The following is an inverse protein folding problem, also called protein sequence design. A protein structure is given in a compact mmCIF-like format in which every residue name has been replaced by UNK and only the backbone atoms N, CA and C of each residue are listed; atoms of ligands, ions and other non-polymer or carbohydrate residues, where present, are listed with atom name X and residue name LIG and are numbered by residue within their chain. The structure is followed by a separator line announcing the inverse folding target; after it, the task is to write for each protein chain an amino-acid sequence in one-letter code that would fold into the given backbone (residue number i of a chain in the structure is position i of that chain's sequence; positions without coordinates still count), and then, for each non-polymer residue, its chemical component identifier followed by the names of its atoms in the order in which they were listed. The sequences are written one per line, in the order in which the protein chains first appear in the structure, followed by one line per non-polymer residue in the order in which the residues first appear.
data_IF_016960788659
#
_entry.id   IF_016960788659
#
_cell.length_a   1.000
_cell.length_b   1.000
_cell.length_c   1.000
_cell.angle_alpha   90.00
_cell.angle_beta   90.00
_cell.angle_gamma   90.00
#
_symmetry.space_group_name_H-M   'P 1'
#
loop_
_entity.id
_entity.type
_entity.pdbx_description
1 polymer ?
#
# COMPACT_ATOMS: atom_id res chain seq x y z
N UNK A 1 20.07 27.75 -6.93
CA UNK A 1 19.74 26.65 -8.26
C UNK A 1 18.21 27.09 -7.98
N UNK A 2 18.19 28.18 -8.86
CA UNK A 2 16.57 27.95 -9.19
C UNK A 2 15.75 27.31 -9.34
N UNK A 3 14.65 27.14 -8.84
CA UNK A 3 13.36 26.60 -8.80
C UNK A 3 12.67 27.23 -9.54
N UNK A 4 12.20 26.62 -10.96
CA UNK A 4 11.30 27.16 -11.81
C UNK A 4 9.48 26.72 -11.15
N UNK A 5 8.80 27.77 -11.31
CA UNK A 5 7.46 27.56 -11.20
C UNK A 5 6.74 26.59 -11.60
N UNK A 6 5.97 25.78 -11.93
CA UNK A 6 5.13 24.50 -12.06
C UNK A 6 4.37 24.74 -13.56
N UNK A 7 3.99 26.18 -13.26
CA UNK A 7 3.59 27.31 -14.54
C UNK A 7 4.43 27.33 -15.57
N UNK A 8 5.77 27.87 -15.30
CA UNK A 8 6.52 27.76 -16.68
C UNK A 8 7.22 26.70 -17.20
N UNK A 9 7.38 25.60 -16.02
CA UNK A 9 7.14 24.23 -17.04
C UNK A 9 6.20 23.97 -17.87
N UNK A 10 4.44 24.05 -17.60
CA UNK A 10 3.73 23.88 -18.29
C UNK A 10 3.34 24.78 -19.58
N UNK A 11 4.08 26.09 -19.28
CA UNK A 11 4.16 26.74 -20.76
C UNK A 11 5.62 26.16 -21.42
N UNK A 12 6.40 25.71 -20.99
CA UNK A 12 7.47 25.41 -21.85
C UNK A 12 6.67 24.07 -22.78
N UNK A 13 6.15 23.07 -21.86
CA UNK A 13 5.80 21.88 -22.54
C UNK A 13 4.81 22.14 -23.87
N UNK A 14 3.77 23.42 -23.70
CA UNK A 14 3.01 23.48 -24.40
C UNK A 14 3.34 24.37 -26.01
N UNK A 15 4.93 24.87 -25.96
CA UNK A 15 5.50 24.84 -26.78
C UNK A 15 6.58 24.12 -27.33
N UNK A 16 6.73 23.24 -27.39
CA UNK A 16 7.55 21.94 -27.21
C UNK A 16 6.43 21.12 -28.33
N UNK A 17 5.29 21.51 -28.26
CA UNK A 17 4.31 20.24 -29.13
C UNK A 17 3.53 20.66 -29.88
N UNK A 18 4.48 20.15 -31.41
CA UNK A 18 3.70 20.22 -32.16
C UNK A 18 3.91 21.24 -33.21
N UNK A 19 4.87 21.80 -33.76
CA UNK A 19 5.46 22.56 -34.87
C UNK A 19 4.85 21.10 -36.00
N UNK A 20 3.57 21.39 -36.13
CA UNK A 20 2.90 20.63 -37.23
C UNK A 20 3.20 21.75 -38.73
N UNK A 21 4.60 20.79 -39.22
CA UNK A 21 5.01 22.15 -40.72
C UNK A 21 3.30 21.77 -41.38
N UNK A 22 2.94 23.25 -41.74
CA UNK A 22 1.66 23.23 -42.50
C UNK A 22 1.92 22.43 -43.92
N UNK A 23 1.40 21.66 -44.21
CA UNK A 23 1.51 21.01 -45.86
C UNK A 23 1.30 22.44 -46.44
N UNK A 24 2.44 22.64 -47.62
CA UNK A 24 2.93 23.43 -48.54
C UNK A 24 1.14 23.58 -49.08
N UNK A 25 0.96 24.67 -49.31
CA UNK A 25 -0.10 25.40 -50.34
C UNK A 25 0.02 25.09 -51.82
N UNK A 26 -0.48 24.47 -52.22
CA UNK A 26 -0.28 24.30 -54.14
C UNK A 26 0.33 25.75 -54.33
N UNK A 27 -0.70 26.59 -53.94
CA UNK A 27 0.61 27.88 -54.26
C UNK A 27 1.80 27.53 -53.96
N UNK A 28 2.59 27.84 -53.53
CA UNK A 28 3.73 27.48 -53.02
C UNK A 28 4.67 26.58 -53.64
N UNK A 29 3.66 25.14 -54.25
CA UNK A 29 4.62 24.53 -54.87
C UNK A 29 4.90 24.57 -56.14
N UNK A 30 3.24 25.81 -56.90
CA UNK A 30 3.50 26.49 -58.34
C UNK A 30 4.59 27.18 -58.27
N UNK A 31 4.72 28.09 -57.00
CA UNK A 31 5.81 29.08 -57.20
C UNK A 31 7.48 28.64 -57.31
N UNK A 32 7.78 27.37 -56.23
CA UNK A 32 8.92 26.95 -56.60
C UNK A 32 9.48 26.22 -57.58
N UNK A 33 8.09 25.22 -58.35
CA UNK A 33 8.56 24.66 -59.55
C UNK A 33 8.29 25.58 -60.72
N UNK A 34 7.77 26.77 -60.57
CA UNK A 34 8.07 27.88 -62.06
C UNK A 34 9.11 28.82 -61.80
N UNK A 35 9.83 28.58 -61.04
CA UNK A 35 11.42 29.46 -61.12
C UNK A 35 12.57 28.99 -62.26
N UNK A 36 12.27 28.93 -62.95
CA UNK A 36 13.34 28.93 -64.54
C UNK A 36 12.86 27.86 -65.15
N UNK A 37 11.73 27.66 -66.28
CA UNK A 37 12.25 27.78 -67.71
C UNK A 37 11.22 28.00 -68.46
N UNK A 38 11.02 28.96 -68.92
CA UNK A 38 9.75 29.35 -69.83
C UNK A 38 9.81 28.62 -71.50
N UNK A 39 9.92 27.35 -71.38
CA UNK A 39 9.45 27.08 -72.39
C UNK A 39 9.04 25.24 -72.39
N UNK A 40 7.71 24.86 -71.67
CA UNK A 40 7.19 23.98 -71.92
C UNK A 40 5.72 24.33 -72.22
N UNK A 41 4.97 23.26 -73.23
CA UNK A 41 3.92 23.33 -73.61
C UNK A 41 2.93 22.93 -72.79
N UNK A 42 1.65 24.06 -73.51
CA UNK A 42 0.57 23.85 -72.33
C UNK A 42 -0.32 22.69 -72.14
N UNK A 43 0.22 21.71 -72.89
CA UNK A 43 0.02 20.05 -72.76
C UNK A 43 0.58 19.11 -71.65
N UNK A 44 1.70 19.66 -71.72
CA UNK A 44 2.55 19.02 -70.19
C UNK A 44 2.48 19.77 -69.15
N UNK A 45 1.87 20.85 -68.62
CA UNK A 45 1.39 21.61 -67.61
C UNK A 45 0.17 21.27 -67.47
N UNK A 46 -0.53 20.97 -68.09
CA UNK A 46 -1.73 20.63 -67.75
C UNK A 46 -1.70 19.00 -67.13
N UNK A 47 -0.71 18.14 -67.66
CA UNK A 47 -0.45 16.61 -67.22
C UNK A 47 0.32 16.99 -66.23
N UNK A 48 0.76 17.86 -65.67
CA UNK A 48 2.00 17.56 -64.43
C UNK A 48 0.70 17.90 -63.50
N UNK A 49 0.22 18.87 -63.50
CA UNK A 49 -1.29 19.92 -62.87
C UNK A 49 -2.15 18.48 -62.68
N UNK A 50 -2.52 17.39 -63.36
CA UNK A 50 -3.32 16.34 -63.23
C UNK A 50 -2.80 15.46 -62.10
N UNK A 51 -1.56 15.05 -62.42
CA UNK A 51 -0.46 14.48 -61.61
C UNK A 51 -0.81 14.73 -60.51
N UNK A 52 -0.05 15.82 -59.76
CA UNK A 52 0.36 16.43 -59.26
C UNK A 52 -1.55 16.34 -58.02
N UNK A 53 -2.40 16.62 -58.32
CA UNK A 53 -4.10 16.53 -57.79
C UNK A 53 -4.29 15.22 -57.45
N UNK A 54 -3.62 14.38 -57.98
CA UNK A 54 -3.59 12.53 -57.65
C UNK A 54 -2.78 12.50 -56.72
N UNK A 55 -1.61 13.06 -57.02
CA UNK A 55 -1.20 12.46 -55.58
C UNK A 55 -1.53 13.29 -54.23
N UNK A 56 -2.11 14.56 -54.62
CA UNK A 56 -2.41 15.13 -53.25
C UNK A 56 -3.79 14.65 -52.67
N UNK A 57 -4.70 14.02 -54.05
CA UNK A 57 -5.36 13.22 -53.51
C UNK A 57 -5.36 11.78 -52.72
N UNK A 58 -4.15 10.68 -53.10
CA UNK A 58 -4.07 9.98 -52.53
C UNK A 58 -3.20 10.23 -51.13
N UNK A 59 -2.43 11.02 -50.84
CA UNK A 59 -1.80 11.85 -49.82
C UNK A 59 -2.90 11.89 -48.40
N UNK A 60 -3.70 12.95 -49.00
CA UNK A 60 -5.20 13.22 -48.42
C UNK A 60 -5.82 11.90 -47.90
N UNK A 61 -6.30 10.79 -48.47
CA UNK A 61 -6.66 9.93 -48.34
C UNK A 61 -5.97 8.67 -47.56
N UNK A 62 -4.82 8.69 -47.63
CA UNK A 62 -3.55 7.92 -47.14
C UNK A 62 -3.56 8.86 -45.34
N UNK A 63 -3.90 9.85 -45.36
CA UNK A 63 -3.52 10.96 -44.00
C UNK A 63 -4.67 10.66 -43.40
N UNK A 64 -5.59 10.24 -43.96
CA UNK A 64 -7.36 10.27 -43.30
C UNK A 64 -7.41 8.79 -42.94
N UNK A 65 -6.61 8.06 -43.59
CA UNK A 65 -6.68 6.74 -43.05
C UNK A 65 -5.79 6.47 -41.95
N UNK A 66 -4.79 7.22 -42.28
CA UNK A 66 -3.39 7.31 -41.20
C UNK A 66 -4.42 7.75 -39.70
N UNK A 67 -5.40 8.65 -39.81
CA UNK A 67 -6.07 9.13 -38.08
C UNK A 67 -7.28 8.52 -38.01
N UNK A 68 -7.82 7.89 -39.14
CA UNK A 68 -8.89 6.71 -38.61
C UNK A 68 -8.40 5.79 -37.66
N UNK A 69 -6.93 5.36 -37.95
CA UNK A 69 -6.74 4.26 -37.03
C UNK A 69 -6.95 2.55 -37.22
N UNK A 70 -6.76 1.55 -36.45
CA UNK A 70 -7.27 0.21 -36.96
C UNK A 70 -8.47 0.27 -36.67
N UNK A 71 -9.18 -0.24 -37.52
CA UNK A 71 -10.46 -0.96 -36.96
C UNK A 71 -11.18 -1.34 -35.46
N UNK A 72 -12.39 -0.38 -34.75
CA UNK A 72 -12.72 -0.57 -33.14
C UNK A 72 -12.91 -2.17 -33.08
N UNK A 73 -12.37 -2.82 -32.51
CA UNK A 73 -12.61 -4.42 -31.90
C UNK A 73 -13.91 -4.09 -30.97
N UNK A 74 -14.56 -4.74 -31.11
CA UNK A 74 -16.19 -5.35 -29.82
C UNK A 74 -15.37 -5.81 -28.54
N UNK A 75 -16.07 -5.16 -27.31
CA UNK A 75 -15.71 -6.08 -26.46
C UNK A 75 -15.91 -7.78 -26.54
N UNK A 76 -16.51 -8.32 -26.97
CA UNK A 76 -16.95 -9.59 -27.30
C UNK A 76 -16.41 -10.52 -27.72
N UNK A 77 -15.40 -9.46 -28.75
CA UNK A 77 -14.45 -10.40 -29.41
C UNK A 77 -13.28 -10.69 -28.67
N UNK A 78 -13.09 -9.54 -27.73
CA UNK A 78 -11.37 -9.97 -26.69
C UNK A 78 -11.91 -10.37 -25.25
N UNK A 79 -12.81 -10.22 -24.86
CA UNK A 79 -13.21 -11.26 -23.44
C UNK A 79 -14.58 -11.66 -23.01
N UNK A 80 -14.36 -13.17 -23.05
CA UNK A 80 -14.93 -13.84 -22.89
C UNK A 80 -16.54 -13.75 -21.84
N UNK A 81 -17.51 -13.07 -22.28
CA UNK A 81 -18.40 -12.27 -21.15
C UNK A 81 -19.81 -12.52 -21.54
N UNK A 82 -20.89 -12.40 -21.18
CA UNK A 82 -22.44 -12.11 -20.84
C UNK A 82 -23.09 -11.14 -21.07
N UNK A 83 -23.64 -10.57 -22.25
CA UNK A 83 -24.97 -9.86 -21.55
C UNK A 83 -25.51 -10.12 -20.32
N UNK A 84 -25.88 -9.37 -19.12
CA UNK A 84 -26.67 -10.17 -18.67
C UNK A 84 -27.70 -9.05 -18.35
N UNK A 85 -29.10 -9.14 -18.27
CA UNK A 85 -30.05 -8.25 -18.03
C UNK A 85 -31.17 -8.47 -16.60
N UNK A 86 -31.70 -7.54 -16.02
CA UNK A 86 -32.45 -7.77 -15.51
C UNK A 86 -33.70 -6.49 -15.44
N UNK A 87 -34.53 -6.35 -14.21
CA UNK A 87 -35.60 -5.34 -14.64
C UNK A 87 -35.19 -3.77 -14.62
N UNK A 88 -33.61 -3.42 -14.18
CA UNK A 88 -32.94 -2.22 -14.37
C UNK A 88 -32.35 -2.00 -15.41
N UNK A 89 -31.93 -2.92 -16.49
CA UNK A 89 -31.48 -2.78 -17.65
C UNK A 89 -30.50 -4.64 -17.69
N UNK A 90 -29.39 -3.84 -18.81
CA UNK A 90 -28.19 -4.77 -19.41
C UNK A 90 -27.30 -4.30 -18.32
N UNK A 91 -26.37 -4.88 -18.28
CA UNK A 91 -24.93 -4.89 -17.74
C UNK A 91 -23.71 -6.18 -18.59
N UNK A 92 -22.40 -6.20 -18.89
CA UNK A 92 -21.84 -7.10 -18.99
C UNK A 92 -20.90 -8.00 -18.15
N UNK A 93 -20.85 -9.07 -17.65
CA UNK A 93 -20.28 -9.86 -16.81
C UNK A 93 -19.78 -10.32 -17.51
N UNK A 94 -18.12 -10.59 -16.74
CA UNK A 94 -17.37 -11.56 -17.13
C UNK A 94 -16.73 -12.74 -15.94
N UNK A 95 -17.28 -14.03 -15.93
CA UNK A 95 -16.71 -15.58 -15.15
C UNK A 95 -15.89 -16.09 -15.63
N UNK A 96 -14.92 -15.91 -14.15
CA UNK A 96 -13.21 -16.46 -14.40
C UNK A 96 -13.27 -17.71 -13.28
N UNK A 97 -12.54 -18.76 -13.01
CA UNK A 97 -12.08 -19.37 -11.86
C UNK A 97 -10.86 -20.05 -12.35
N UNK A 98 -10.07 -19.77 -11.04
CA UNK A 98 -8.72 -20.88 -11.12
C UNK A 98 -8.76 -21.86 -9.81
N UNK A 99 -8.06 -23.57 -10.18
CA UNK A 99 -8.48 -23.83 -9.23
C UNK A 99 -7.37 -24.50 -8.05
N UNK A 100 -7.68 -24.23 -6.95
CA UNK A 100 -6.90 -24.00 -5.80
C UNK A 100 -5.39 -24.47 -5.37
N UNK A 101 -5.12 -25.64 -6.33
CA UNK A 101 -3.75 -26.34 -6.47
C UNK A 101 -2.93 -25.48 -7.70
N UNK A 102 -3.64 -24.23 -8.51
CA UNK A 102 -2.80 -23.74 -9.08
C UNK A 102 -2.22 -22.80 -8.30
N UNK A 103 -0.79 -22.49 -8.56
CA UNK A 103 -0.18 -21.36 -7.63
C UNK A 103 -0.36 -20.29 -8.43
N UNK A 104 -0.84 -19.25 -7.44
CA UNK A 104 -0.40 -18.06 -7.87
C UNK A 104 0.84 -17.43 -7.63
N UNK A 105 1.90 -16.96 -8.28
CA UNK A 105 2.68 -17.04 -8.34
C UNK A 105 4.22 -17.97 -7.50
N UNK A 106 4.25 -18.10 -6.21
CA UNK A 106 4.58 -19.26 -5.39
C UNK A 106 3.86 -19.77 -4.43
N UNK A 107 2.64 -18.86 -4.42
CA UNK A 107 1.38 -19.40 -3.31
C UNK A 107 0.45 -20.16 -3.70
N UNK A 108 -0.02 -21.19 -3.15
CA UNK A 108 -1.16 -22.40 -3.57
C UNK A 108 -2.27 -21.60 -3.00
N UNK A 109 -3.30 -21.37 -3.79
CA UNK A 109 -4.50 -20.78 -3.10
C UNK A 109 -5.19 -21.92 -1.69
N UNK A 110 -5.00 -23.33 -2.04
CA UNK A 110 -5.76 -24.83 -1.78
C UNK A 110 -4.71 -24.60 -0.21
N UNK A 111 -4.00 -23.89 0.41
CA UNK A 111 -3.77 -23.43 1.79
C UNK A 111 -4.73 -22.63 2.39
N UNK A 112 -5.77 -22.40 1.72
CA UNK A 112 -7.09 -21.97 2.75
C UNK A 112 -7.24 -22.80 3.64
N UNK A 113 -7.72 -23.64 3.35
CA UNK A 113 -8.59 -24.77 3.71
C UNK A 113 -7.42 -25.43 5.34
N UNK A 114 -6.29 -25.01 5.42
CA UNK A 114 -5.28 -25.14 6.42
C UNK A 114 -5.65 -24.16 7.36
N UNK A 115 -6.39 -22.48 7.27
CA UNK A 115 -6.00 -21.81 7.92
C UNK A 115 -7.05 -21.71 8.88
N UNK A 116 -6.83 -21.21 10.05
CA UNK A 116 -7.75 -21.55 11.39
C UNK A 116 -8.17 -20.03 11.31
N UNK A 117 -9.68 -20.16 11.73
CA UNK A 117 -10.11 -18.43 11.29
C UNK A 117 -10.12 -17.45 12.52
N UNK A 118 -9.02 -17.87 13.50
CA UNK A 118 -9.05 -17.02 14.47
C UNK A 118 -7.42 -16.51 13.91
N UNK A 119 -6.84 -16.88 12.97
CA UNK A 119 -5.71 -16.28 12.37
C UNK A 119 -6.03 -14.78 12.10
N UNK A 120 -6.86 -14.48 11.41
CA UNK A 120 -7.06 -13.51 10.89
C UNK A 120 -7.28 -11.96 12.48
N UNK A 121 -8.04 -12.43 12.95
CA UNK A 121 -8.14 -11.41 14.63
C UNK A 121 -6.86 -11.52 15.06
N UNK A 122 -5.80 -12.61 15.12
CA UNK A 122 -4.54 -12.43 15.59
C UNK A 122 -3.67 -11.08 14.70
N UNK A 123 -3.85 -11.91 13.20
CA UNK A 123 -3.07 -10.64 12.65
C UNK A 123 -3.41 -8.93 12.83
N UNK A 124 -4.88 -8.93 12.90
CA UNK A 124 -5.56 -7.38 12.59
C UNK A 124 -5.61 -6.99 14.17
N UNK A 125 -5.67 -7.95 15.06
CA UNK A 125 -6.02 -7.57 16.64
C UNK A 125 -6.85 -6.64 16.78
N UNK A 126 -8.13 -6.84 15.75
CA UNK A 126 -9.65 -6.26 16.09
C UNK A 126 -10.56 -7.48 16.36
N UNK A 127 -11.63 -6.74 17.35
CA UNK A 127 -12.30 -7.57 17.80
C UNK A 127 -13.11 -8.23 16.90
N UNK A 128 -13.56 -7.34 15.84
CA UNK A 128 -14.32 -7.67 14.75
C UNK A 128 -14.29 -8.94 13.66
N UNK A 129 -13.01 -9.82 13.50
CA UNK A 129 -12.16 -10.00 12.71
C UNK A 129 -11.67 -10.89 13.59
N UNK A 130 -12.03 -11.15 14.74
CA UNK A 130 -11.49 -12.22 15.70
C UNK A 130 -12.04 -13.83 15.32
N UNK A 131 -13.05 -14.07 14.26
CA UNK A 131 -13.77 -15.22 14.15
C UNK A 131 -14.05 -14.82 12.18
N UNK A 132 -12.78 -14.89 11.52
CA UNK A 132 -13.07 -14.96 10.40
C UNK A 132 -12.55 -15.61 9.33
N UNK A 133 -13.26 -16.02 8.81
CA UNK A 133 -13.15 -17.22 7.89
C UNK A 133 -12.59 -16.81 6.47
N UNK A 134 -11.82 -17.13 5.72
CA UNK A 134 -11.19 -16.18 4.46
C UNK A 134 -12.14 -17.14 3.63
N UNK A 135 -12.57 -19.05 3.67
CA UNK A 135 -13.38 -19.14 2.96
C UNK A 135 -15.07 -18.54 2.71
N UNK A 136 -15.20 -17.99 3.89
CA UNK A 136 -16.97 -17.54 3.58
C UNK A 136 -16.61 -15.39 3.32
N UNK A 137 -15.26 -15.88 2.85
CA UNK A 137 -15.51 -14.01 2.70
C UNK A 137 -15.65 -13.79 0.98
N UNK A 138 -16.18 -12.73 0.84
CA UNK A 138 -16.22 -12.07 -1.15
C UNK A 138 -14.54 -10.92 -0.89
N UNK A 139 -13.72 -11.66 -1.80
CA UNK A 139 -12.81 -10.43 -1.91
C UNK A 139 -13.12 -9.73 -3.51
N UNK A 140 -12.89 -8.29 -2.92
CA UNK A 140 -13.10 -7.50 -4.04
C UNK A 140 -12.27 -6.21 -4.38
N UNK A 141 -12.91 -6.03 -5.53
CA UNK A 141 -11.49 -4.37 -5.99
C UNK A 141 -12.38 -4.27 -7.31
N UNK A 142 -12.33 -2.37 -7.55
CA UNK A 142 -13.03 -1.99 -8.42
C UNK A 142 -11.97 -1.27 -9.34
N UNK A 143 -12.30 -0.70 -10.65
CA UNK A 143 -12.03 0.05 -11.29
C UNK A 143 -12.99 1.22 -11.81
N UNK A 144 -12.32 2.20 -11.40
CA UNK A 144 -12.99 3.60 -11.05
C UNK A 144 -12.56 4.84 -12.69
N UNK A 145 -13.75 6.00 -13.05
CA UNK A 145 -14.07 6.53 -13.65
C UNK A 145 -12.76 7.84 -12.99
N UNK A 146 -12.20 7.52 -11.71
CA UNK A 146 -11.09 8.75 -11.25
C UNK A 146 -10.51 8.45 -10.09
N UNK A 147 -9.54 9.00 -9.67
CA UNK A 147 -8.72 8.56 -8.31
C UNK A 147 -8.79 9.52 -7.08
N UNK A 148 -9.75 10.38 -7.07
CA UNK A 148 -10.06 11.44 -6.21
C UNK A 148 -11.21 10.87 -5.40
N UNK A 149 -12.04 9.94 -6.12
CA UNK A 149 -13.46 10.01 -5.18
C UNK A 149 -14.26 11.23 -5.20
N UNK A 150 -15.65 11.35 -5.01
CA UNK A 150 -16.44 12.15 -4.88
C UNK A 150 -18.00 11.80 -5.62
N UNK A 151 -19.15 12.20 -5.93
CA UNK A 151 -20.27 11.78 -6.31
C UNK A 151 -19.99 11.96 -7.83
N UNK A 152 -19.42 12.43 -8.77
CA UNK A 152 -18.77 12.28 -10.00
C UNK A 152 -18.25 10.98 -10.50
N UNK A 153 -17.58 10.56 -9.49
CA UNK A 153 -16.69 8.70 -9.44
C UNK A 153 -18.06 7.85 -9.34
N UNK A 154 -17.72 7.21 -10.95
CA UNK A 154 -18.57 6.11 -11.06
C UNK A 154 -17.45 4.69 -10.74
N UNK A 155 -17.81 3.59 -10.27
CA UNK A 155 -17.21 2.17 -10.24
C UNK A 155 -17.68 1.51 -11.86
N UNK A 156 -16.76 1.34 -12.92
CA UNK A 156 -17.39 1.20 -14.27
C UNK A 156 -17.04 -0.63 -14.22
N UNK A 157 -16.04 -0.75 -13.70
CA UNK A 157 -15.63 -2.53 -13.37
C UNK A 157 -15.79 -2.75 -12.06
N UNK A 158 -16.17 -3.77 -11.70
CA UNK A 158 -16.39 -4.18 -10.00
C UNK A 158 -16.07 -5.89 -10.34
N UNK A 159 -14.46 -6.31 -9.72
CA UNK A 159 -14.47 -7.65 -9.34
C UNK A 159 -14.70 -8.45 -8.12
N UNK A 160 -15.58 -9.15 -8.04
CA UNK A 160 -15.61 -10.23 -6.82
C UNK A 160 -15.21 -11.48 -6.88
N UNK A 161 -14.61 -12.10 -6.17
CA UNK A 161 -13.57 -13.54 -5.86
C UNK A 161 -14.18 -14.31 -4.64
N UNK A 162 -14.30 -15.53 -4.41
CA UNK A 162 -14.66 -16.22 -3.66
C UNK A 162 -13.86 -17.77 -3.47
N UNK A 163 -14.09 -18.22 -2.27
CA UNK A 163 -13.65 -19.63 -2.47
C UNK A 163 -14.73 -20.44 -2.58
N UNK A 164 -14.78 -21.52 -3.68
CA UNK A 164 -16.11 -22.50 -3.93
C UNK A 164 -15.62 -24.04 -4.61
N UNK A 165 -15.65 -24.77 -3.42
CA UNK A 165 -15.51 -25.78 -3.58
C UNK A 165 -13.53 -26.08 -3.73
N UNK A 166 -13.28 -26.80 -4.99
CA UNK A 166 -11.48 -26.84 -5.29
C UNK A 166 -11.62 -25.61 -6.22
N UNK A 167 -11.67 -24.78 -6.27
CA UNK A 167 -11.91 -23.60 -7.38
C UNK A 167 -11.85 -22.26 -6.45
N UNK A 168 -10.78 -20.84 -6.68
CA UNK A 168 -11.65 -19.84 -6.46
C UNK A 168 -11.85 -19.01 -7.78
N UNK A 169 -13.55 -18.86 -7.38
CA UNK A 169 -14.22 -18.34 -8.28
C UNK A 169 -14.00 -16.12 -8.41
N UNK A 170 -13.98 -16.08 -9.93
CA UNK A 170 -14.03 -14.67 -10.05
C UNK A 170 -15.19 -14.06 -11.12
N UNK A 171 -16.00 -13.13 -10.53
CA UNK A 171 -16.69 -12.53 -11.41
C UNK A 171 -16.62 -10.79 -11.40
N UNK A 172 -16.70 -10.63 -12.53
CA UNK A 172 -16.44 -8.83 -13.20
C UNK A 172 -17.80 -8.37 -13.59
N UNK A 173 -18.41 -7.60 -12.98
CA UNK A 173 -19.25 -6.82 -13.23
C UNK A 173 -18.87 -5.23 -14.17
N UNK A 174 -19.26 -5.46 -15.37
CA UNK A 174 -18.89 -4.10 -16.24
C UNK A 174 -20.40 -3.54 -16.99
N UNK A 175 -19.79 -2.13 -16.50
CA UNK A 175 -20.54 -0.73 -17.12
C UNK A 175 -20.36 -0.15 -18.50
N UNK A 176 -20.97 -0.73 -19.31
CA UNK A 176 -20.66 -0.73 -20.92
C UNK A 176 -20.78 1.20 -21.26
N UNK A 177 -21.86 1.07 -20.46
CA UNK A 177 -22.31 2.71 -20.14
C UNK A 177 -22.91 3.40 -18.88
N UNK A 178 -23.29 4.48 -18.45
CA UNK A 178 -23.57 5.17 -17.39
C UNK A 178 -24.94 4.60 -17.02
N UNK A 179 -25.97 4.40 -18.05
CA UNK A 179 -26.88 4.02 -17.95
C UNK A 179 -26.95 2.35 -17.06
N UNK A 180 -26.31 1.65 -17.36
CA UNK A 180 -26.13 0.21 -17.14
C UNK A 180 -25.63 0.05 -15.93
N UNK A 181 -25.73 1.13 -14.55
CA UNK A 181 -25.06 1.19 -13.57
C UNK A 181 -26.48 0.70 -12.52
N UNK A 182 -27.34 1.03 -12.77
CA UNK A 182 -28.48 0.34 -11.70
C UNK A 182 -28.69 -0.60 -12.01
N UNK A 183 -28.89 -1.55 -13.19
CA UNK A 183 -28.95 -2.98 -13.74
C UNK A 183 -27.52 -3.67 -12.90
N UNK A 184 -26.17 -3.17 -13.07
CA UNK A 184 -25.04 -4.17 -12.25
C UNK A 184 -25.02 -4.01 -11.12
N UNK A 185 -25.62 -2.79 -10.29
CA UNK A 185 -25.38 -2.82 -8.85
C UNK A 185 -26.66 -3.54 -8.23
N UNK A 186 -27.57 -3.68 -9.08
CA UNK A 186 -28.67 -4.52 -8.73
C UNK A 186 -28.05 -5.93 -8.55
N UNK A 187 -27.55 -6.08 -9.87
CA UNK A 187 -26.87 -7.69 -9.80
C UNK A 187 -25.64 -8.27 -8.62
N UNK A 188 -24.90 -7.01 -8.69
CA UNK A 188 -23.95 -7.25 -7.60
C UNK A 188 -24.65 -7.38 -5.89
N UNK A 189 -26.07 -6.64 -5.83
CA UNK A 189 -26.22 -6.51 -4.35
C UNK A 189 -26.36 -7.97 -4.34
N UNK A 190 -27.37 -9.08 -5.25
CA UNK A 190 -27.66 -10.19 -4.71
C UNK A 190 -26.34 -10.73 -4.64
N UNK A 191 -25.33 -11.03 -5.63
CA UNK A 191 -23.89 -11.76 -5.09
C UNK A 191 -23.59 -11.37 -3.91
N UNK A 192 -23.43 -10.45 -3.52
CA UNK A 192 -22.50 -9.94 -2.35
C UNK A 192 -23.32 -10.20 -0.86
N UNK A 193 -24.85 -10.31 -0.99
CA UNK A 193 -25.86 -10.65 -0.60
C UNK A 193 -25.37 -12.15 0.50
N UNK A 194 -24.51 -12.54 -0.67
CA UNK A 194 -24.07 -14.54 -0.14
C UNK A 194 -22.82 -14.34 0.99
N UNK A 195 -22.12 -13.64 1.13
CA UNK A 195 -21.32 -13.32 2.23
C UNK A 195 -20.97 -12.69 3.35
N UNK A 196 -21.07 -13.08 4.61
CA UNK A 196 -20.84 -12.79 5.60
C UNK A 196 -19.91 -11.72 5.73
N UNK A 197 -18.76 -11.72 4.79
CA UNK A 197 -17.14 -11.14 5.20
C UNK A 197 -16.86 -10.94 3.68
N UNK A 198 -15.94 -9.15 4.25
CA UNK A 198 -15.31 -9.01 2.81
C UNK A 198 -13.81 -8.39 3.22
N UNK A 199 -12.98 -8.72 1.85
CA UNK A 199 -11.74 -8.76 1.76
C UNK A 199 -11.53 -7.56 0.56
N UNK A 200 -10.85 -6.60 1.29
CA UNK A 200 -10.09 -5.32 -0.07
C UNK A 200 -8.77 -5.53 0.22
N UNK A 201 -8.57 -4.66 -0.85
CA UNK A 201 -7.09 -3.98 -0.43
C UNK A 201 -7.23 -2.44 -0.51
N UNK A 202 -6.80 -1.78 0.94
CA UNK A 202 -7.10 -0.25 0.82
C UNK A 202 -8.73 0.07 0.63
N UNK A 203 -9.62 -1.07 0.68
CA UNK A 203 -10.58 -0.50 0.19
C UNK A 203 -12.03 -0.10 1.50
N UNK A 204 -11.44 0.32 2.70
CA UNK A 204 -11.98 0.77 3.71
C UNK A 204 -12.20 2.05 3.44
N UNK A 205 -10.79 3.12 2.72
CA UNK A 205 -10.71 4.33 2.01
C UNK A 205 -11.38 4.49 0.92
N UNK A 206 -11.54 3.48 -0.19
CA UNK A 206 -11.70 4.27 -1.37
C UNK A 206 -12.67 2.75 -1.94
N UNK A 207 -12.89 1.83 -2.02
CA UNK A 207 -13.91 0.76 -2.31
C UNK A 207 -15.54 1.33 -2.03
N UNK A 208 -14.90 0.90 -0.83
CA UNK A 208 -16.16 0.86 -0.34
C UNK A 208 -16.71 1.97 -0.03
N UNK A 209 -16.26 3.33 0.95
CA UNK A 209 -17.08 4.19 0.31
C UNK A 209 -18.03 4.62 -0.60
N UNK A 210 -17.29 4.60 -1.67
CA UNK A 210 -17.56 4.55 -3.38
C UNK A 210 -18.69 3.77 -3.86
N UNK A 211 -18.56 2.25 -3.18
CA UNK A 211 -20.03 1.70 -3.51
C UNK A 211 -20.90 1.77 -2.96
N UNK A 212 -20.87 2.24 -1.71
CA UNK A 212 -22.03 2.77 -0.82
C UNK A 212 -22.49 3.94 -1.08
N UNK A 213 -21.93 4.38 -1.51
CA UNK A 213 -22.34 6.10 -2.40
C UNK A 213 -23.01 6.23 -3.46
N UNK A 214 -22.57 4.67 -4.50
CA UNK A 214 -23.63 4.89 -6.02
C UNK A 214 -24.08 3.60 -5.12
N UNK A 215 -24.43 3.16 -4.58
CA UNK A 215 -25.72 2.23 -4.07
C UNK A 215 -26.36 3.12 -3.81
N UNK A 216 -26.33 4.43 -2.84
CA UNK A 216 -27.56 5.24 -2.42
C UNK A 216 -27.84 5.86 -2.98
N UNK A 217 -27.07 6.50 -4.32
CA UNK A 217 -27.87 7.18 -5.32
C UNK A 217 -28.41 6.70 -5.97
N UNK A 218 -28.39 5.00 -6.65
CA UNK A 218 -29.30 4.10 -6.68
C UNK A 218 -30.51 3.59 -6.27
N UNK A 219 -30.58 4.41 -4.84
CA UNK A 219 -31.67 4.30 -3.87
C UNK A 219 -31.87 2.75 -3.35
N UNK A 220 -30.47 1.99 -3.07
CA UNK A 220 -30.02 1.13 -2.45
C UNK A 220 -29.28 0.66 -1.37
N UNK A 221 -29.09 -0.17 -0.67
CA UNK A 221 -28.12 -0.27 0.46
C UNK A 221 -26.47 -0.98 -0.67
N UNK A 222 -25.55 -0.91 0.24
CA UNK A 222 -24.37 -1.70 -0.09
C UNK A 222 -24.43 -2.39 0.70
N UNK A 223 -24.86 -4.05 0.39
CA UNK A 223 -25.50 -4.90 1.55
C UNK A 223 -23.88 -5.55 2.47
N UNK A 224 -22.90 -5.08 2.17
CA UNK A 224 -21.62 -5.01 3.33
C UNK A 224 -21.39 -4.23 3.92
N UNK A 225 -22.07 -3.26 4.12
CA UNK A 225 -21.38 -1.95 4.84
C UNK A 225 -21.18 -2.03 5.89
N UNK A 226 -21.78 -2.95 6.78
CA UNK A 226 -21.97 -3.60 8.33
C UNK A 226 -20.93 -5.02 8.61
N UNK A 227 -20.98 -5.27 7.45
CA UNK A 227 -20.00 -6.30 7.32
C UNK A 227 -18.31 -6.87 8.01
N UNK A 228 -18.12 -7.34 8.77
CA UNK A 228 -16.78 -7.65 9.18
C UNK A 228 -15.46 -7.36 7.90
N UNK A 229 -15.11 -6.86 7.71
CA UNK A 229 -14.21 -6.25 6.47
C UNK A 229 -12.44 -6.62 7.11
N UNK A 230 -12.12 -7.18 6.57
CA UNK A 230 -10.39 -7.46 6.17
C UNK A 230 -10.29 -6.75 5.09
N UNK A 231 -9.39 -5.21 5.49
CA UNK A 231 -8.39 -4.39 4.33
C UNK A 231 -7.07 -4.96 4.60
N UNK A 232 -6.13 -5.59 3.57
CA UNK A 232 -5.21 -6.42 3.74
C UNK A 232 -4.22 -5.26 3.62
N UNK A 233 -4.02 -3.53 3.26
CA UNK A 233 -3.62 -3.12 3.30
C UNK A 233 -2.71 -2.88 4.69
N UNK A 234 -3.68 -2.53 5.80
CA UNK A 234 -2.95 -2.55 7.47
C UNK A 234 -1.98 -3.51 7.33
N UNK A 235 -2.50 -4.98 7.89
CA UNK A 235 -1.85 -6.33 8.03
C UNK A 235 -0.41 -6.65 7.23
N UNK A 236 -0.58 -5.93 5.86
CA UNK A 236 0.62 -5.93 4.84
C UNK A 236 2.01 -4.87 5.27
N UNK A 237 1.32 -3.79 6.05
CA UNK A 237 2.13 -2.48 6.43
C UNK A 237 2.87 -2.67 7.88
N UNK A 238 2.16 -3.92 8.52
CA UNK A 238 2.77 -4.20 9.93
C UNK A 238 3.47 -5.41 9.35
N UNK A 239 3.06 -6.16 8.52
CA UNK A 239 4.41 -7.25 8.09
C UNK A 239 5.49 -7.09 7.73
N UNK A 240 5.15 -6.34 6.72
CA UNK A 240 6.48 -6.23 5.66
C UNK A 240 7.39 -4.45 5.14
N UNK A 241 6.06 -3.50 6.02
CA UNK A 241 6.68 -2.46 5.48
C UNK A 241 8.18 -2.45 6.25
N UNK A 242 8.34 -2.71 7.20
CA UNK A 242 9.93 -2.69 7.67
C UNK A 242 11.30 -2.95 6.58
N UNK A 243 10.93 -3.60 5.99
CA UNK A 243 11.61 -4.36 4.96
C UNK A 243 11.61 -3.58 3.49
N UNK A 244 9.75 -3.77 3.39
CA UNK A 244 9.59 -3.07 1.74
C UNK A 244 9.47 -1.61 1.62
N UNK A 245 9.89 -0.94 0.52
CA UNK A 245 9.66 0.20 0.42
C UNK A 245 8.31 0.49 0.16
N UNK A 246 7.33 -0.27 -0.80
CA UNK A 246 6.34 -0.10 -1.02
C UNK A 246 5.47 -0.85 -0.05
N UNK A 247 4.28 -0.65 0.01
CA UNK A 247 3.21 -1.91 0.28
C UNK A 247 1.74 -2.32 -0.32
N UNK A 248 1.91 -1.80 -1.93
CA UNK A 248 1.05 -1.43 -2.87
C UNK A 248 0.96 -2.97 -3.32
N UNK A 249 -0.01 -3.14 -3.81
CA UNK A 249 -0.29 -4.88 -4.22
C UNK A 249 0.98 -5.78 -5.05
N UNK A 250 1.04 -4.78 -6.23
CA UNK A 250 2.23 -4.96 -7.72
C UNK A 250 3.62 -5.47 -6.83
N UNK A 251 3.76 -4.44 -5.59
CA UNK A 251 5.06 -4.74 -5.00
C UNK A 251 4.99 -5.76 -3.77
N UNK A 252 4.20 -6.30 -3.55
CA UNK A 252 3.84 -7.11 -2.54
C UNK A 252 3.69 -8.52 -3.54
N UNK A 253 3.03 -8.63 -4.42
CA UNK A 253 3.41 -10.02 -5.53
C UNK A 253 4.64 -10.04 -5.97
N UNK A 254 5.30 -9.31 -6.11
CA UNK A 254 6.56 -8.86 -6.35
C UNK A 254 7.48 -9.41 -6.01
N UNK A 255 7.56 -9.44 -4.49
CA UNK A 255 8.63 -9.28 -3.21
C UNK A 255 8.41 -10.48 -2.42
N UNK A 256 7.00 -11.00 -2.32
CA UNK A 256 6.70 -11.95 -1.78
C UNK A 256 5.92 -13.19 -2.49
N UNK A 257 5.55 -12.93 -3.75
CA UNK A 257 4.80 -14.38 -4.47
C UNK A 257 5.72 -14.38 -5.52
N UNK A 258 6.87 -13.79 -5.96
CA UNK A 258 7.89 -14.70 -7.58
C UNK A 258 6.75 -13.60 -8.58
N UNK A 259 5.46 -13.26 -8.43
CA UNK A 259 4.99 -13.17 -9.00
C UNK A 259 4.89 -11.68 -10.12
N UNK A 260 5.72 -11.54 -11.25
CA UNK A 260 5.69 -10.10 -11.82
C UNK A 260 4.61 -10.01 -13.01
N UNK A 261 3.61 -9.13 -13.34
CA UNK A 261 2.83 -9.09 -13.84
C UNK A 261 3.69 -8.43 -15.86
N UNK A 262 3.10 -8.89 -16.57
CA UNK A 262 3.87 -8.87 -18.20
C UNK A 262 2.73 -8.22 -18.72
N UNK A 263 3.06 -6.97 -19.25
CA UNK A 263 2.37 -5.91 -20.17
C UNK A 263 0.98 -5.17 -19.32
N UNK A 264 1.32 -5.36 -18.04
CA UNK A 264 0.27 -4.47 -16.97
C UNK A 264 -0.08 -3.37 -17.69
N UNK A 265 -1.50 -3.04 -17.11
CA UNK A 265 -1.89 -1.15 -17.08
C UNK A 265 -1.50 -0.53 -15.95
N UNK A 266 -0.57 0.13 -15.91
CA UNK A 266 -0.90 1.43 -14.85
C UNK A 266 -1.84 1.88 -14.04
N UNK A 267 -2.63 1.44 -13.17
CA UNK A 267 -3.76 1.86 -12.33
C UNK A 267 -4.18 3.05 -12.96
N UNK A 268 -3.30 4.28 -12.76
CA UNK A 268 -3.30 5.72 -12.73
C UNK A 268 -3.99 6.06 -14.39
N UNK A 269 -3.65 4.79 -15.30
CA UNK A 269 -3.85 5.28 -16.75
C UNK A 269 -5.52 4.48 -17.07
N UNK A 270 -5.81 3.77 -16.43
CA UNK A 270 -7.01 2.88 -16.43
C UNK A 270 -8.25 3.80 -16.56
N UNK A 271 -8.80 4.75 -15.45
CA UNK A 271 -9.67 5.75 -15.93
C UNK A 271 -9.77 6.26 -17.67
N UNK A 272 -8.72 6.39 -17.83
CA UNK A 272 -8.60 7.22 -19.70
C UNK A 272 -8.59 6.25 -19.94
N UNK A 273 -8.25 4.99 -20.23
CA UNK A 273 -8.49 3.66 -20.81
C UNK A 273 -10.19 3.90 -20.91
N UNK A 274 -11.06 3.60 -19.97
CA UNK A 274 -12.32 3.22 -19.88
C UNK A 274 -13.20 4.62 -21.15
N UNK A 275 -12.70 6.04 -20.62
CA UNK A 275 -13.24 7.04 -21.24
C UNK A 275 -12.90 7.07 -22.89
N UNK A 276 -11.97 6.15 -23.37
CA UNK A 276 -11.42 5.93 -24.34
C UNK A 276 -12.17 5.35 -25.38
N UNK A 277 -12.20 3.94 -24.69
CA UNK A 277 -13.27 3.01 -25.01
C UNK A 277 -14.58 3.48 -25.05
N UNK A 278 -15.38 4.29 -24.26
CA UNK A 278 -16.97 4.75 -24.40
C UNK A 278 -16.75 5.81 -25.82
N UNK A 279 -16.31 6.73 -25.52
CA UNK A 279 -16.20 7.35 -27.05
C UNK A 279 -15.32 6.77 -28.49
N UNK A 280 -14.63 5.61 -28.43
CA UNK A 280 -14.40 4.70 -29.92
C UNK A 280 -14.76 3.55 -29.78
N UNK A 281 -15.21 2.95 -28.69
CA UNK A 281 -15.87 1.72 -28.69
C UNK A 281 -14.73 0.30 -29.17
N UNK A 282 -13.33 0.75 -28.57
CA UNK A 282 -11.97 -0.02 -29.22
C UNK A 282 -11.56 -0.81 -28.02
N UNK A 283 -11.80 -2.17 -27.71
CA UNK A 283 -12.33 -2.68 -26.67
C UNK A 283 -10.26 -3.12 -26.36
N UNK A 284 -9.61 -3.28 -27.32
CA UNK A 284 -8.30 -3.96 -27.18
C UNK A 284 -7.79 -3.28 -25.48
N UNK A 285 -7.76 -2.32 -25.29
CA UNK A 285 -6.78 -1.82 -24.14
C UNK A 285 -7.74 -1.89 -22.86
N UNK A 286 -9.23 -2.13 -22.90
CA UNK A 286 -10.14 -2.39 -22.32
C UNK A 286 -10.15 -3.92 -21.85
N UNK A 287 -10.09 -4.67 -22.66
CA UNK A 287 -9.25 -6.25 -22.34
C UNK A 287 -8.29 -6.63 -21.38
N UNK A 288 -7.48 -5.70 -21.48
CA UNK A 288 -6.11 -5.58 -20.09
C UNK A 288 -6.55 -4.91 -19.16
N UNK A 289 -7.64 -3.82 -18.88
CA UNK A 289 -8.46 -3.53 -17.85
C UNK A 289 -9.33 -4.98 -17.05
N UNK A 290 -9.82 -5.35 -17.52
CA UNK A 290 -10.88 -6.96 -17.03
C UNK A 290 -9.10 -7.98 -16.82
N UNK A 291 -8.19 -7.88 -17.01
CA UNK A 291 -6.98 -8.77 -16.65
C UNK A 291 -6.58 -8.43 -15.31
N UNK A 292 -6.37 -6.97 -15.65
CA UNK A 292 -5.96 -6.17 -14.49
C UNK A 292 -6.50 -6.66 -13.01
N UNK A 293 -7.89 -6.30 -12.88
CA UNK A 293 -8.52 -6.56 -12.12
C UNK A 293 -8.74 -7.75 -11.59
N UNK A 294 -8.88 -8.77 -12.53
CA UNK A 294 -9.56 -10.23 -12.38
C UNK A 294 -7.93 -10.47 -11.73
N UNK A 295 -6.26 -10.30 -11.69
CA UNK A 295 -5.33 -10.82 -11.25
C UNK A 295 -5.40 -10.00 -9.96
N UNK A 296 -5.86 -8.78 -9.50
CA UNK A 296 -5.90 -8.40 -8.25
C UNK A 296 -6.58 -8.91 -7.47
N UNK A 297 -7.71 -9.29 -8.11
CA UNK A 297 -8.32 -10.26 -6.87
C UNK A 297 -7.92 -11.73 -6.63
N UNK A 298 -7.38 -12.63 -7.63
CA UNK A 298 -6.51 -13.48 -7.29
C UNK A 298 -5.59 -13.08 -6.26
N UNK A 299 -5.01 -12.24 -6.59
CA UNK A 299 -3.68 -12.00 -5.68
C UNK A 299 -4.06 -10.88 -4.09
N UNK A 300 -5.67 -10.55 -3.77
CA UNK A 300 -5.96 -10.33 -2.65
C UNK A 300 -6.25 -11.72 -1.98
N UNK A 301 -6.67 -12.62 -2.59
CA UNK A 301 -6.88 -13.94 -1.63
C UNK A 301 -6.12 -14.80 -1.78
N UNK A 302 -4.50 -14.72 -2.70
CA UNK A 302 -2.79 -15.10 -2.33
C UNK A 302 -2.29 -14.36 -0.92
N UNK A 303 -2.80 -12.86 -1.24
CA UNK A 303 -2.38 -12.00 -0.33
C UNK A 303 -2.56 -12.48 1.38
N UNK A 304 -4.06 -12.39 1.27
CA UNK A 304 -4.47 -13.11 2.51
C UNK A 304 -3.99 -14.58 3.22
N UNK A 305 -3.90 -15.51 2.46
CA UNK A 305 -3.46 -16.43 2.47
C UNK A 305 -1.84 -16.54 2.77
N UNK A 306 -1.67 -16.08 2.12
CA UNK A 306 0.29 -15.68 3.05
C UNK A 306 0.38 -15.42 4.27
N UNK A 307 -0.38 -14.23 4.50
CA UNK A 307 -0.17 -13.31 5.95
C UNK A 307 -0.89 -13.94 6.90
N UNK A 308 -1.93 -14.73 6.89
CA UNK A 308 -2.45 -15.79 7.84
C UNK A 308 -1.11 -16.73 7.92
N UNK A 309 -0.66 -17.29 6.84
CA UNK A 309 0.27 -18.93 7.44
C UNK A 309 1.46 -18.07 7.71
N UNK A 310 1.84 -16.75 7.37
CA UNK A 310 3.28 -16.20 8.46
C UNK A 310 2.69 -16.01 9.95
N UNK A 311 1.58 -15.57 10.25
CA UNK A 311 1.24 -15.39 11.72
C UNK A 311 0.81 -17.06 12.08
N UNK A 312 1.14 -18.26 11.67
CA UNK A 312 0.77 -19.63 12.09
C UNK A 312 1.56 -20.06 11.91
N UNK A 313 2.70 -19.81 10.93
CA UNK A 313 3.86 -21.11 11.11
C UNK A 313 5.07 -20.23 11.25
N UNK A 314 5.29 -19.22 11.39
CA UNK A 314 6.18 -18.08 11.78
C UNK A 314 7.67 -18.47 10.61
N UNK A 315 7.05 -18.09 9.50
CA UNK A 315 8.06 -18.47 8.53
C UNK A 315 8.49 -17.27 7.64
N UNK A 316 8.52 -16.38 8.39
CA UNK A 316 9.80 -15.18 8.49
C UNK A 316 11.11 -15.31 7.95
N UNK A 317 11.68 -15.44 7.06
CA UNK A 317 13.24 -15.46 6.78
C UNK A 317 14.24 -14.57 7.17
N UNK A 318 13.55 -13.29 6.76
CA UNK A 318 14.14 -11.48 6.80
C UNK A 318 13.88 -11.10 8.35
N UNK A 319 15.07 -10.84 9.32
CA UNK A 319 15.05 -9.95 10.65
C UNK A 319 14.05 -9.54 10.84
N UNK A 320 13.49 -8.25 9.82
CA UNK A 320 13.19 -7.43 9.92
C UNK A 320 11.31 -7.51 10.06
N UNK A 321 10.85 -8.63 8.93
CA UNK A 321 9.66 -9.30 8.97
C UNK A 321 9.60 -10.07 9.96
N UNK A 322 10.65 -10.89 10.18
CA UNK A 322 10.81 -11.68 12.02
C UNK A 322 10.01 -10.75 13.06
N UNK A 323 10.77 -9.65 13.00
CA UNK A 323 10.43 -8.55 14.02
C UNK A 323 9.61 -8.09 14.22
N UNK A 324 8.61 -8.03 12.77
CA UNK A 324 7.49 -7.17 12.48
C UNK A 324 6.11 -8.52 13.03
N UNK A 325 6.79 -9.50 12.85
CA UNK A 325 5.93 -10.68 13.07
C UNK A 325 5.50 -11.00 14.67
N UNK A 326 6.54 -10.71 15.74
CA UNK A 326 6.48 -10.62 16.55
C UNK A 326 5.87 -9.26 17.15
N UNK A 327 6.02 -8.66 16.91
CA UNK A 327 4.96 -6.80 17.19
C UNK A 327 3.57 -7.39 16.51
N UNK A 328 2.92 -8.04 16.08
CA UNK A 328 1.65 -8.44 15.47
C UNK A 328 0.94 -9.39 16.61
N UNK A 329 2.02 -10.54 17.16
CA UNK A 329 2.10 -11.62 18.01
C UNK A 329 1.57 -10.44 19.34
N UNK A 330 2.48 -9.98 19.67
CA UNK A 330 2.34 -9.19 20.89
C UNK A 330 1.55 -8.24 20.93
N UNK A 331 0.50 -7.53 19.44
CA UNK A 331 -0.60 -6.86 20.00
C UNK A 331 -1.89 -7.76 19.97
N UNK A 332 -1.30 -9.25 19.58
CA UNK A 332 -2.74 -9.84 19.80
C UNK A 332 -2.40 -10.40 21.10
N UNK A 333 -1.42 -9.65 21.95
CA UNK A 333 -1.66 -10.66 23.55
C UNK A 333 -0.56 -11.89 23.12
N UNK A 334 -0.63 -12.53 22.56
CA UNK A 334 0.23 -14.01 22.22
C UNK A 334 1.56 -13.52 22.39
N UNK A 335 2.35 -13.27 23.63
CA UNK A 335 3.30 -12.72 24.59
C UNK A 335 4.58 -13.89 24.35
N UNK A 336 4.22 -15.33 24.30
CA UNK A 336 5.23 -16.32 24.50
C UNK A 336 5.73 -16.42 23.32
N UNK A 337 4.93 -16.55 22.23
CA UNK A 337 5.16 -16.75 20.75
C UNK A 337 5.94 -15.16 20.44
N UNK A 338 5.27 -14.22 20.67
CA UNK A 338 6.31 -12.95 20.47
C UNK A 338 7.39 -13.22 20.50
N UNK A 339 8.16 -13.43 22.32
CA UNK A 339 8.89 -13.22 22.85
C UNK A 339 9.80 -14.02 21.93
N UNK A 340 9.34 -15.46 21.20
CA UNK A 340 10.37 -16.25 21.01
C UNK A 340 10.96 -15.25 19.45
N UNK A 341 9.64 -14.72 18.74
CA UNK A 341 10.08 -14.07 17.41
C UNK A 341 10.83 -13.03 17.62
N UNK A 342 11.08 -12.40 18.58
CA UNK A 342 11.76 -11.37 19.42
C UNK A 342 13.37 -11.48 19.00
N UNK A 343 13.66 -12.46 19.96
CA UNK A 343 14.91 -13.21 20.36
C UNK A 343 15.16 -13.86 19.04
N UNK A 344 14.43 -14.67 17.75
CA UNK A 344 14.52 -15.05 16.59
C UNK A 344 15.53 -13.47 15.64
N UNK A 345 14.40 -12.80 15.79
CA UNK A 345 14.79 -11.48 14.94
C UNK A 345 16.23 -11.17 15.23
N UNK A 346 16.96 -11.10 16.81
CA UNK A 346 18.31 -10.65 17.33
C UNK A 346 19.36 -11.48 16.37
N UNK A 347 18.81 -12.96 16.50
CA UNK A 347 19.31 -13.78 16.11
C UNK A 347 19.97 -13.78 14.87
N UNK A 348 18.88 -13.37 13.78
CA UNK A 348 19.12 -12.81 12.54
C UNK A 348 19.71 -11.67 12.06
N UNK A 349 20.25 -10.84 13.28
CA UNK A 349 20.11 -9.43 13.13
C UNK A 349 19.53 -8.27 12.16
N UNK A 350 18.45 -7.71 13.10
CA UNK A 350 17.62 -7.15 12.59
C UNK A 350 17.79 -5.58 12.91
N UNK A 351 18.63 -5.34 11.93
CA UNK A 351 19.68 -4.31 12.06
C UNK A 351 19.06 -2.91 12.83
N UNK A 352 18.53 -1.43 11.83
CA UNK A 352 17.95 -0.59 13.00
C UNK A 352 17.26 -1.38 13.55
N UNK A 353 16.35 -2.09 13.77
CA UNK A 353 15.40 -3.17 14.73
C UNK A 353 15.58 -3.48 16.03
N UNK A 354 17.19 -3.62 15.93
CA UNK A 354 17.94 -4.31 17.33
C UNK A 354 17.47 -3.94 18.71
N UNK A 355 17.42 -2.26 18.60
CA UNK A 355 17.34 -2.04 20.32
C UNK A 355 16.22 -1.90 20.52
N UNK A 356 14.89 -1.87 19.52
CA UNK A 356 13.59 -1.39 19.56
C UNK A 356 12.92 -3.17 19.69
N UNK A 357 13.55 -4.33 19.87
CA UNK A 357 13.58 -5.70 20.06
C UNK A 357 13.89 -6.48 21.37
N UNK A 358 14.95 -5.86 21.76
CA UNK A 358 15.54 -5.62 23.34
C UNK A 358 14.85 -5.11 23.82
N UNK A 359 14.31 -3.95 23.46
CA UNK A 359 13.54 -2.80 24.35
C UNK A 359 12.15 -3.97 24.81
N UNK A 360 11.70 -3.96 23.49
CA UNK A 360 10.01 -5.11 23.80
C UNK A 360 10.48 -6.20 25.04
N UNK A 361 11.67 -7.08 24.48
CA UNK A 361 11.86 -7.95 25.33
C UNK A 361 12.28 -7.49 27.09
N UNK A 362 12.89 -6.55 27.12
CA UNK A 362 12.81 -5.82 28.69
C UNK A 362 12.01 -5.41 29.19
N UNK A 363 10.81 -4.86 28.31
CA UNK A 363 9.61 -4.71 29.17
C UNK A 363 8.62 -5.82 29.37
N UNK A 364 9.32 -7.06 28.82
CA UNK A 364 8.51 -8.40 29.50
C UNK A 364 8.99 -9.07 30.54
N UNK A 365 10.79 -8.98 30.05
CA UNK A 365 11.26 -9.41 31.55
C UNK A 365 10.55 -8.68 33.04
N UNK A 366 11.04 -7.45 32.78
CA UNK A 366 9.98 -6.09 33.76
C UNK A 366 8.84 -6.98 34.49
N UNK A 367 7.97 -6.84 33.39
CA UNK A 367 6.29 -7.22 33.89
C UNK A 367 6.40 -8.83 34.82
N UNK A 368 7.41 -10.31 34.29
CA UNK A 368 8.04 -10.86 34.80
C UNK A 368 8.64 -10.99 35.78
N UNK A 369 8.28 -9.66 36.58
CA UNK A 369 9.79 -9.75 38.04
C UNK A 369 11.01 -9.84 37.55
N UNK A 370 11.55 -9.71 36.47
CA UNK A 370 13.22 -10.49 36.35
C UNK A 370 13.71 -8.82 35.85
N UNK A 371 13.77 -8.42 37.21
CA UNK A 371 14.57 -7.08 36.48
C UNK A 371 15.95 -7.07 36.52
N UNK A 372 17.13 -8.25 37.36
CA UNK A 372 18.16 -8.35 36.31
C UNK A 372 18.29 -8.33 34.80
N UNK A 373 17.28 -9.21 34.16
CA UNK A 373 17.73 -9.57 32.74
C UNK A 373 16.54 -7.94 32.08
N UNK A 374 16.04 -7.54 32.81
CA UNK A 374 15.46 -6.06 32.43
C UNK A 374 16.79 -5.39 32.62
N UNK A 375 17.55 -4.96 33.59
CA UNK A 375 18.33 -3.73 33.50
C UNK A 375 19.41 -4.45 32.27
N UNK A 376 19.75 -5.90 32.45
CA UNK A 376 20.44 -5.92 31.10
C UNK A 376 20.34 -5.93 29.39
N UNK A 377 18.80 -6.29 29.40
CA UNK A 377 18.38 -5.94 28.02
C UNK A 377 17.97 -4.02 27.52
N UNK A 378 17.88 -3.83 28.94
CA UNK A 378 17.44 -2.05 28.86
C UNK A 378 19.02 -1.38 28.76
N UNK A 379 20.33 -2.00 28.86
CA UNK A 379 21.31 -1.30 28.67
C UNK A 379 21.30 -1.69 27.18
N UNK A 380 21.77 -2.83 27.04
CA UNK A 380 22.07 -3.37 25.17
C UNK A 380 20.88 -2.46 24.26
N UNK A 381 19.82 -2.02 24.74
CA UNK A 381 19.43 -1.59 24.24
C UNK A 381 19.30 -0.31 23.78
N UNK A 382 20.14 0.20 24.85
CA UNK A 382 20.57 1.99 24.96
C UNK A 382 21.47 2.29 24.12
N UNK A 383 22.57 0.93 24.24
CA UNK A 383 23.23 1.19 23.50
C UNK A 383 23.68 0.83 21.47
N UNK A 384 22.44 0.54 21.66
CA UNK A 384 21.88 0.28 20.45
C UNK A 384 21.24 1.79 19.88
N UNK A 385 21.07 2.30 20.40
CA UNK A 385 20.25 3.84 20.20
C UNK A 385 18.53 3.79 20.61
N UNK A 386 18.08 3.00 21.82
CA UNK A 386 16.95 3.15 22.46
C UNK A 386 17.00 4.13 23.61
N UNK A 387 16.70 5.50 23.12
CA UNK A 387 16.90 6.43 24.12
C UNK A 387 15.81 6.06 25.26
N UNK A 388 14.67 5.01 25.52
CA UNK A 388 13.75 4.94 26.44
C UNK A 388 14.36 3.70 27.36
N UNK A 389 14.96 3.23 26.68
CA UNK A 389 15.83 2.04 27.39
C UNK A 389 16.56 3.03 28.84
N UNK A 390 16.97 3.96 28.05
CA UNK A 390 17.78 4.81 29.23
C UNK A 390 16.99 5.32 30.64
N UNK A 391 15.95 5.91 29.83
CA UNK A 391 14.96 6.33 30.78
C UNK A 391 14.52 4.97 32.13
N UNK A 392 14.29 4.11 31.53
CA UNK A 392 13.69 3.02 32.10
C UNK A 392 14.64 2.62 33.16
N UNK A 393 16.42 2.49 32.33
CA UNK A 393 17.43 1.99 33.46
C UNK A 393 17.43 3.35 34.75
N UNK A 394 17.40 4.69 34.16
CA UNK A 394 17.79 5.43 35.28
C UNK A 394 16.04 5.59 36.73
N UNK A 395 15.14 4.79 35.98
CA UNK A 395 13.95 4.75 37.00
C UNK A 395 13.88 3.68 37.43
N UNK A 396 14.68 2.22 36.71
CA UNK A 396 15.21 1.30 38.16
C UNK A 396 15.90 1.38 39.13
N UNK A 397 17.00 1.90 39.12
CA UNK A 397 18.02 2.73 39.92
C UNK A 397 17.69 3.67 40.49
N UNK A 398 16.54 4.92 40.25
CA UNK A 398 16.69 5.59 41.03
C UNK A 398 15.47 5.66 42.20
N UNK A 399 14.67 4.39 41.96
CA UNK A 399 13.62 4.20 42.69
C UNK A 399 13.33 2.48 43.40
N UNK A 400 14.18 1.81 42.38
CA UNK A 400 13.94 0.19 42.73
C UNK A 400 15.47 -0.09 43.39
N UNK A 401 16.45 -0.15 43.13
CA UNK A 401 17.55 -0.14 43.75
C UNK A 401 18.43 0.98 44.87
N UNK A 402 17.63 2.20 44.19
CA UNK A 402 18.31 3.11 45.72
C UNK A 402 19.30 3.75 45.18
N UNK A 403 20.55 3.50 43.93
CA UNK A 403 21.72 3.76 43.29
C UNK A 403 21.71 5.14 42.48
N UNK A 404 21.87 5.78 43.04
CA UNK A 404 21.76 7.61 42.66
C UNK A 404 22.65 7.60 41.65
N UNK A 405 23.64 6.87 41.89
CA UNK A 405 24.89 6.92 41.01
C UNK A 405 25.08 6.32 40.03
N UNK A 406 24.19 5.41 39.55
CA UNK A 406 23.79 4.38 38.30
C UNK A 406 22.43 5.18 37.68
N UNK A 407 21.57 5.73 38.44
CA UNK A 407 20.46 6.38 37.91
C UNK A 407 20.86 8.00 37.34
N UNK A 408 22.02 8.47 37.46
CA UNK A 408 22.33 10.07 37.27
C UNK A 408 22.96 9.30 35.86
N UNK A 409 23.78 8.36 36.02
CA UNK A 409 24.97 7.69 34.45
C UNK A 409 23.96 7.46 33.67
N UNK A 410 22.64 6.38 33.85
CA UNK A 410 21.26 5.86 32.65
C UNK A 410 21.19 7.59 32.64
N UNK A 411 20.47 8.69 32.70
CA UNK A 411 20.10 9.62 32.50
C UNK A 411 20.76 10.56 31.80
N UNK A 412 22.49 11.06 31.79
CA UNK A 412 23.65 11.43 31.30
C UNK A 412 23.67 10.88 29.65
N UNK A 413 23.72 9.18 30.00
CA UNK A 413 23.80 8.63 28.24
C UNK A 413 22.62 8.67 27.73
N UNK A 414 21.18 8.72 28.12
CA UNK A 414 20.30 9.44 27.42
C UNK A 414 19.65 11.21 26.80
N UNK A 415 20.82 11.42 27.49
CA UNK A 415 21.01 13.09 27.05
C UNK A 415 21.70 13.18 25.92
N UNK A 416 22.90 12.42 25.95
CA UNK A 416 24.22 12.52 25.15
C UNK A 416 23.22 11.27 23.97
N UNK A 417 22.41 10.57 23.92
CA UNK A 417 22.01 10.02 22.71
C UNK A 417 21.11 11.07 21.69
N UNK A 418 20.22 11.70 22.94
CA UNK A 418 19.48 12.92 21.79
C UNK A 418 20.34 14.20 21.61
N UNK A 419 20.93 14.57 22.08
CA UNK A 419 22.16 15.72 21.73
C UNK A 419 22.83 15.18 20.36
N UNK A 420 22.80 13.48 20.16
CA UNK A 420 23.57 13.29 18.75
C UNK A 420 22.28 13.07 17.79
N UNK A 421 21.11 13.01 18.22
CA UNK A 421 19.76 12.85 17.59
C UNK A 421 19.75 14.14 17.12
N UNK A 422 19.51 15.15 18.29
CA UNK A 422 18.79 16.57 18.05
C UNK A 422 18.73 17.26 16.63
N UNK A 423 19.28 16.94 15.47
CA UNK A 423 18.84 17.48 13.94
C UNK A 423 17.25 16.88 13.67
N UNK A 424 16.53 16.07 14.13
CA UNK A 424 15.44 15.82 13.16
C UNK A 424 13.97 15.15 14.07
N UNK A 425 13.78 15.71 14.97
CA UNK A 425 11.92 15.48 15.76
C UNK A 425 11.52 16.82 16.81
N UNK A 426 10.92 17.23 16.72
CA UNK A 426 10.04 17.52 18.03
C UNK A 426 9.63 16.63 19.11
N UNK A 427 9.29 15.37 19.04
CA UNK A 427 9.82 13.93 19.88
C UNK A 427 11.19 14.44 20.86
N UNK A 428 11.87 14.35 20.44
CA UNK A 428 13.44 14.41 21.50
C UNK A 428 13.59 15.72 21.75
N UNK A 429 13.05 16.72 21.66
CA UNK A 429 12.61 17.68 22.67
C UNK A 429 12.18 17.63 24.18
N UNK A 430 10.96 17.07 24.17
CA UNK A 430 9.96 16.28 25.21
C UNK A 430 10.79 16.00 25.97
N UNK A 431 11.08 14.39 25.44
CA UNK A 431 12.53 13.27 25.80
C UNK A 431 13.37 14.03 26.35
N UNK A 432 14.15 15.00 25.88
CA UNK A 432 15.43 15.62 26.61
C UNK A 432 15.08 16.62 27.68
N UNK A 433 13.93 16.99 27.72
CA UNK A 433 13.32 18.08 28.92
C UNK A 433 12.91 17.35 30.09
N UNK A 434 12.87 15.52 29.93
CA UNK A 434 12.42 15.03 30.78
C UNK A 434 13.73 14.18 31.76
N UNK A 435 14.97 13.94 30.57
CA UNK A 435 16.06 13.65 30.99
C UNK A 435 16.56 14.65 31.77
N UNK A 436 16.66 15.72 31.44
CA UNK A 436 17.18 17.30 32.21
C UNK A 436 16.61 17.48 33.82
N UNK A 437 15.31 17.33 34.07
CA UNK A 437 14.68 17.62 34.81
C UNK A 437 15.04 16.31 36.03
N UNK A 438 15.23 15.27 34.97
CA UNK A 438 15.50 13.84 36.18
C UNK A 438 17.56 14.16 36.65
N UNK A 439 17.85 14.06 35.82
CA UNK A 439 19.55 14.92 35.86
C UNK A 439 19.83 15.59 37.00
N UNK A 440 18.91 16.87 37.16
CA UNK A 440 19.03 17.95 38.37
C UNK A 440 18.03 17.36 39.58
N UNK A 441 17.33 16.61 39.57
CA UNK A 441 16.65 15.75 40.76
C UNK A 441 17.52 15.03 41.16
N UNK A 442 18.04 14.42 40.47
CA UNK A 442 19.44 12.57 41.09
C UNK A 442 20.76 14.17 41.67
N UNK A 443 21.04 15.12 40.87
CA UNK A 443 22.03 15.43 41.94
C UNK A 443 21.33 16.54 43.16
N UNK A 444 20.53 17.41 42.78
CA UNK A 444 20.24 17.41 44.73
C UNK A 444 20.36 16.46 45.37
N UNK A 445 19.68 15.22 44.97
CA UNK A 445 19.42 14.12 46.20
C UNK A 445 20.82 13.25 46.62
N UNK A 446 21.40 13.63 45.77
CA UNK A 446 23.31 13.08 45.84
C UNK A 446 23.76 13.84 46.79
N UNK A 447 23.67 15.20 46.55
CA UNK A 447 24.42 16.36 47.80
C UNK A 447 24.10 16.60 48.94
N UNK A 448 22.21 16.10 48.98
CA UNK A 448 21.64 16.10 49.96
C UNK A 448 21.95 14.66 50.81
N UNK A 449 22.41 13.31 50.58
CA UNK A 449 22.85 11.99 50.75
C UNK A 449 24.73 12.69 51.22
N UNK A 450 25.08 13.40 50.85
CA UNK A 450 26.75 13.37 51.10
C UNK A 450 26.46 14.99 52.20
N UNK A 451 25.58 15.57 52.30
CA UNK A 451 25.55 15.96 53.54
C UNK A 451 25.12 15.68 54.80
N UNK A 452 24.30 14.65 54.67
CA UNK A 452 23.84 13.53 55.73
C UNK A 452 24.85 12.96 56.46
N UNK A 453 25.76 12.14 55.56
CA UNK A 453 27.00 11.52 55.51
C UNK A 453 28.15 12.46 56.44
N UNK A 454 27.99 13.68 56.16
CA UNK A 454 29.44 14.51 56.38
C UNK A 454 29.10 14.73 57.61
N UNK A 455 27.49 15.24 58.07
CA UNK A 455 27.21 15.42 59.33
C UNK A 455 27.16 14.32 60.28
N UNK A 456 27.31 13.00 60.08
CA UNK A 456 27.22 11.98 60.96
C UNK A 456 27.98 11.67 61.63
N UNK A 457 29.42 11.91 61.17
CA UNK A 457 30.69 11.81 61.73
C UNK A 457 30.92 12.19 62.99
N UNK A 458 31.21 11.50 64.44
CA UNK A 458 31.67 11.86 65.25
C UNK A 458 32.43 12.73 65.93
N UNK A 459 32.58 13.95 66.83
CA UNK A 459 33.36 14.98 66.50
C UNK A 459 34.72 14.02 67.39
N UNK A 460 35.78 14.43 67.37
CA UNK A 460 36.90 13.46 68.00
C UNK A 460 36.42 13.52 69.73
N UNK A 461 36.51 12.24 70.30
CA UNK A 461 36.28 12.45 71.35
C UNK A 461 36.82 13.24 72.31
N UNK A 462 36.85 13.86 73.08
CA UNK A 462 37.21 14.64 74.89
C UNK A 462 38.15 13.21 75.30
N UNK A 463 39.26 13.47 75.20
CA UNK A 463 39.98 12.79 76.12
C UNK A 463 39.71 12.72 77.79
N UNK A 464 39.22 11.91 78.78
CA UNK A 464 38.91 11.74 79.65
C UNK A 464 40.62 12.39 80.86
N UNK A 465 40.08 13.46 81.02
CA UNK A 465 41.30 14.05 82.56
C UNK A 465 41.28 13.02 83.36
N UNK A 466 42.61 12.41 83.90
CA UNK A 466 42.79 11.59 84.95
C UNK A 466 42.95 12.42 86.16
#
# INVERSE_FOLDING_TARGET
MSSYSLHERLTRLKRSGSETVPAPSLERLEREMLGSDAAAGDGELLSLKARLERLVAAAAVKERERRRGPEPLPLEELVDGLRVGNEHGEFFRVDSSVHLEVRHGDIPLSRVHAIDPLTVGVLTAEPQLEEFDLREAVFLDTETTGLAGGAGTAAFLIGVGWFEGERFCVRQYFMRDYHEEAALLHALAGELARFPRLVTFNGKMFDVPLLDARFRLNRARFPLADAPHLDLLHPARRLWKARLESCRLQSLEAALMGLRRHADIPGEEIPQVYFDWVRRKDARMLARVFDHNRQDIVSLAALAVLACRWVEEGRAEDARDVYSLARVLERARLFERSEVEYRRALDLDPGPLRGKALLRLAWRAKRRGDHERACALWTEAGEAGEVEAWRELAMHHEHRVRDLAAALAAAERGLSLLEASRQRELRAWHLAEGFERRRERLLRKKDASRSRAAGSRPGPGSAPAS
#
